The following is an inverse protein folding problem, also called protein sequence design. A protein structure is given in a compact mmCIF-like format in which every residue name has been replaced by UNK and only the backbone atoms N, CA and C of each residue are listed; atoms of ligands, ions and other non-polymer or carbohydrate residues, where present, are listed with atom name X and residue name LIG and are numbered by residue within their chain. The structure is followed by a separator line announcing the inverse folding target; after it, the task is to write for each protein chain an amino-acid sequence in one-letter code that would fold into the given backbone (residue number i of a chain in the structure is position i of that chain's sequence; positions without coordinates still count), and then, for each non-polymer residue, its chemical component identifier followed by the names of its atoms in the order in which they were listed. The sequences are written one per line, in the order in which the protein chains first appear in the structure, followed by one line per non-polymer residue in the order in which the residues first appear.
data_IF_123178561438
#
_entry.id   IF_123178561438
#
_cell.length_a   1.000
_cell.length_b   1.000
_cell.length_c   1.000
_cell.angle_alpha   90.00
_cell.angle_beta   90.00
_cell.angle_gamma   90.00
#
_symmetry.space_group_name_H-M   'P 1'
#
loop_
_entity.id
_entity.type
_entity.pdbx_description
1 polymer ?
#
# COMPACT_ATOMS: atom_id res chain seq x y z
N UNK A 1 -2.54 9.69 -5.70
CA UNK A 1 -2.39 9.56 -7.07
C UNK A 1 -4.11 8.83 -8.12
N UNK A 2 -4.95 8.37 -7.10
CA UNK A 2 -6.13 8.52 -7.64
C UNK A 2 -7.09 9.55 -8.53
N UNK A 3 -6.32 10.52 -8.17
CA UNK A 3 -7.22 11.81 -8.22
C UNK A 3 -6.37 12.46 -10.06
N UNK A 4 -5.07 11.89 -10.42
CA UNK A 4 -4.58 12.10 -11.59
C UNK A 4 -5.46 10.92 -12.53
N UNK A 5 -5.62 9.89 -12.15
CA UNK A 5 -6.37 9.18 -12.53
C UNK A 5 -8.02 9.39 -13.18
N UNK A 6 -8.74 9.93 -12.27
CA UNK A 6 -9.84 9.99 -12.20
C UNK A 6 -10.60 11.35 -13.38
N UNK A 7 -9.55 12.56 -12.48
CA UNK A 7 -9.55 13.94 -13.04
C UNK A 7 -8.78 14.27 -14.39
N UNK A 8 -7.86 13.38 -14.80
CA UNK A 8 -7.18 13.67 -15.94
C UNK A 8 -6.99 12.22 -17.25
N UNK A 9 -7.46 11.05 -16.49
CA UNK A 9 -7.59 10.08 -17.39
C UNK A 9 -6.21 8.90 -17.42
N UNK A 10 -5.13 8.97 -16.51
CA UNK A 10 -3.69 8.90 -16.04
C UNK A 10 -4.35 7.39 -16.17
N UNK A 11 -3.26 6.48 -16.80
CA UNK A 11 -3.18 5.03 -16.42
C UNK A 11 -2.26 4.90 -15.23
N UNK A 12 -2.26 4.03 -14.60
CA UNK A 12 -2.27 3.73 -13.33
C UNK A 12 0.03 3.75 -12.92
N UNK A 13 0.35 3.36 -14.45
CA UNK A 13 1.62 3.80 -14.30
C UNK A 13 2.22 4.92 -14.87
N UNK A 14 1.55 6.19 -15.19
CA UNK A 14 1.84 7.49 -15.39
C UNK A 14 1.62 8.06 -14.49
N UNK A 15 0.25 7.47 -13.38
CA UNK A 15 0.04 8.27 -12.13
C UNK A 15 1.27 7.85 -11.58
N UNK A 16 2.13 6.73 -11.53
CA UNK A 16 3.14 6.65 -10.44
C UNK A 16 4.40 7.29 -11.06
N UNK A 17 4.11 7.52 -12.35
CA UNK A 17 5.32 8.43 -12.73
C UNK A 17 5.61 9.75 -12.30
N UNK A 18 4.07 10.60 -12.39
CA UNK A 18 3.37 11.93 -11.97
C UNK A 18 4.16 11.82 -10.65
N UNK A 19 4.09 10.71 -9.39
CA UNK A 19 4.45 10.56 -8.29
C UNK A 19 6.10 10.64 -7.96
N UNK A 20 6.47 9.86 -8.75
CA UNK A 20 7.93 9.81 -8.94
C UNK A 20 9.03 11.12 -9.21
N UNK A 21 8.17 12.09 -10.21
CA UNK A 21 8.59 13.15 -10.35
C UNK A 21 8.62 14.18 -9.48
N UNK A 22 7.20 14.19 -8.77
CA UNK A 22 6.70 14.83 -7.69
C UNK A 22 8.33 15.16 -6.40
N UNK A 23 8.12 14.01 -5.97
CA UNK A 23 9.53 13.60 -5.20
C UNK A 23 10.56 14.28 -5.71
N UNK A 24 11.45 14.32 -6.50
CA UNK A 24 12.63 14.80 -7.33
C UNK A 24 12.34 16.28 -7.74
N UNK A 25 11.22 16.60 -7.85
CA UNK A 25 10.88 18.05 -8.88
C UNK A 25 11.42 19.12 -8.16
N UNK A 26 11.87 19.42 -6.63
CA UNK A 26 12.75 20.83 -6.39
C UNK A 26 14.09 20.64 -6.44
N UNK A 27 14.72 19.18 -6.76
CA UNK A 27 16.22 18.99 -6.57
C UNK A 27 16.73 18.96 -8.26
N UNK A 28 15.58 18.14 -9.17
CA UNK A 28 15.79 18.23 -10.42
C UNK A 28 14.83 18.53 -11.47
N UNK A 29 14.19 19.22 -11.12
CA UNK A 29 12.50 19.89 -11.98
C UNK A 29 11.90 18.74 -12.43
N UNK A 30 11.55 19.13 -14.03
CA UNK A 30 10.93 17.98 -14.92
C UNK A 30 9.19 17.39 -14.05
N UNK A 31 8.42 18.10 -13.65
CA UNK A 31 7.41 18.51 -13.15
C UNK A 31 6.56 19.19 -14.26
N UNK A 32 6.84 19.61 -15.31
CA UNK A 32 6.57 20.60 -16.65
C UNK A 32 5.39 19.55 -17.56
N UNK A 33 6.36 18.46 -18.15
CA UNK A 33 5.31 17.37 -19.08
C UNK A 33 4.30 16.94 -18.37
N UNK A 34 4.64 16.92 -17.29
CA UNK A 34 2.78 16.29 -16.27
C UNK A 34 1.68 17.24 -16.28
N UNK A 35 2.26 18.55 -16.18
CA UNK A 35 1.39 19.98 -15.76
C UNK A 35 0.77 19.36 -17.46
N UNK A 36 0.62 19.51 -18.50
CA UNK A 36 0.39 19.92 -20.02
C UNK A 36 -0.78 18.87 -20.03
N UNK A 37 0.40 17.69 -19.67
CA UNK A 37 -0.73 16.49 -19.77
C UNK A 37 -1.79 16.19 -18.69
N UNK A 38 -2.13 16.93 -17.46
CA UNK A 38 -2.96 16.97 -16.20
C UNK A 38 -4.03 17.82 -17.07
N UNK A 39 -3.85 18.92 -16.89
CA UNK A 39 -4.62 20.31 -17.63
C UNK A 39 -5.59 19.68 -18.90
N UNK A 40 -4.75 19.04 -20.09
CA UNK A 40 -5.31 18.36 -21.44
C UNK A 40 -6.61 17.16 -20.91
N UNK A 41 -6.10 16.38 -19.91
CA UNK A 41 -7.14 15.53 -19.50
C UNK A 41 -7.60 15.98 -18.49
N UNK A 42 -8.02 16.89 -17.69
CA UNK A 42 -8.92 17.72 -17.03
C UNK A 42 -9.76 18.28 -17.84
N UNK A 43 -9.24 19.37 -18.95
CA UNK A 43 -9.84 20.00 -19.88
C UNK A 43 -10.68 18.79 -20.77
N UNK A 44 -10.32 18.04 -20.97
CA UNK A 44 -11.35 16.76 -21.87
C UNK A 44 -12.19 16.43 -20.86
N UNK A 45 -12.21 16.16 -19.66
CA UNK A 45 -12.86 15.76 -18.99
C UNK A 45 -14.18 17.01 -18.43
N UNK A 46 -13.98 17.83 -18.83
CA UNK A 46 -14.84 19.32 -18.48
C UNK A 46 -14.39 20.18 -17.28
N UNK A 47 -13.05 19.76 -16.63
CA UNK A 47 -12.82 20.95 -15.97
C UNK A 47 -12.27 22.32 -16.70
N UNK A 48 -12.38 22.87 -15.63
CA UNK A 48 -11.93 24.22 -16.35
C UNK A 48 -10.12 24.56 -16.22
N UNK A 49 -9.76 25.25 -17.29
CA UNK A 49 -7.91 25.46 -17.01
C UNK A 49 -7.38 26.00 -15.85
N UNK A 50 -8.49 26.96 -15.19
CA UNK A 50 -7.88 27.78 -14.15
C UNK A 50 -8.37 26.58 -12.60
N UNK A 51 -8.82 26.01 -12.69
CA UNK A 51 -9.01 24.56 -11.68
C UNK A 51 -8.06 23.58 -11.82
N UNK A 52 -7.56 23.45 -13.46
CA UNK A 52 -6.41 22.48 -13.07
C UNK A 52 -5.18 23.03 -12.94
N UNK A 53 -4.96 24.19 -13.13
CA UNK A 53 -4.08 25.31 -12.84
C UNK A 53 -3.37 25.19 -10.97
N UNK A 54 -5.20 25.05 -10.11
CA UNK A 54 -5.05 25.32 -9.27
C UNK A 54 -4.66 23.88 -8.73
N UNK A 55 -5.15 23.19 -8.88
CA UNK A 55 -4.94 21.21 -8.61
C UNK A 55 -3.72 21.03 -8.91
N UNK A 56 -2.88 21.43 -9.68
CA UNK A 56 -1.60 21.33 -10.33
C UNK A 56 -0.67 21.77 -9.41
N UNK A 57 -0.68 23.30 -8.58
CA UNK A 57 0.11 23.94 -7.73
C UNK A 57 -0.31 22.90 -6.30
N UNK A 58 -1.52 22.76 -6.20
CA UNK A 58 -2.03 21.56 -5.08
C UNK A 58 -1.32 20.77 -4.76
N UNK A 59 -1.15 19.47 -5.90
CA UNK A 59 -0.35 18.70 -6.11
C UNK A 59 1.34 18.93 -5.60
N UNK A 60 1.93 19.83 -6.54
CA UNK A 60 3.38 20.25 -5.98
C UNK A 60 3.78 20.40 -4.67
N UNK A 61 2.73 21.24 -4.13
CA UNK A 61 2.42 21.35 -2.83
C UNK A 61 2.68 20.19 -1.57
N UNK A 62 1.71 18.92 -2.01
CA UNK A 62 1.83 18.17 -1.14
C UNK A 62 3.50 17.20 -1.91
N UNK A 63 4.37 17.76 -2.94
CA UNK A 63 5.55 16.97 -3.19
C UNK A 63 6.57 16.51 -2.27
N UNK A 64 6.17 17.68 -1.28
CA UNK A 64 6.95 17.82 0.11
C UNK A 64 6.63 17.12 0.97
N UNK A 65 5.17 17.11 1.13
CA UNK A 65 4.62 16.03 2.19
C UNK A 65 3.93 15.24 2.02
N UNK A 66 4.08 14.27 0.67
CA UNK A 66 3.51 13.47 0.70
C UNK A 66 3.82 12.02 0.78
N UNK A 67 3.01 11.30 2.26
CA UNK A 67 3.51 10.55 3.19
C UNK A 67 2.85 9.35 2.36
N UNK A 68 3.58 8.04 2.08
CA UNK A 68 3.20 6.84 2.20
C UNK A 68 1.96 6.53 2.74
N UNK A 69 0.92 5.81 2.07
CA UNK A 69 -0.49 5.86 2.74
C UNK A 69 -0.04 4.19 3.83
N UNK A 70 0.72 3.58 3.07
CA UNK A 70 0.50 2.27 4.12
C UNK A 70 1.66 2.64 5.08
N UNK A 71 3.06 3.88 5.34
CA UNK A 71 3.33 3.86 6.45
C UNK A 71 2.28 4.90 7.36
N UNK A 72 1.17 5.56 6.95
CA UNK A 72 0.35 6.62 7.32
C UNK A 72 -0.03 5.30 8.67
N UNK A 73 -1.11 4.54 7.28
CA UNK A 73 -1.80 3.38 8.35
C UNK A 73 -0.99 2.53 9.26
N UNK A 74 0.68 2.32 8.95
CA UNK A 74 0.73 2.14 10.37
C UNK A 74 0.94 2.99 11.43
N UNK A 75 1.48 4.11 11.56
CA UNK A 75 1.21 5.25 12.62
C UNK A 75 -0.49 5.41 13.02
N UNK A 76 -1.71 5.42 12.16
CA UNK A 76 -2.77 5.52 12.57
C UNK A 76 -3.16 4.10 13.53
N UNK A 77 -2.67 2.96 13.06
CA UNK A 77 -2.58 1.68 14.09
C UNK A 77 -2.45 1.98 15.20
N UNK A 78 -1.17 2.88 15.33
CA UNK A 78 -0.48 3.14 16.75
C UNK A 78 -1.47 3.62 17.57
N UNK A 79 -2.00 4.17 17.21
CA UNK A 79 -2.78 5.43 18.31
C UNK A 79 -4.33 5.04 17.76
N UNK A 80 -4.85 3.85 17.35
CA UNK A 80 -6.10 3.40 17.32
C UNK A 80 -6.33 1.80 18.03
N UNK A 81 -7.80 2.25 18.74
CA UNK A 81 -8.31 1.02 19.28
C UNK A 81 -8.74 -0.19 18.46
N UNK A 82 -8.13 -0.39 16.98
CA UNK A 82 -8.60 -1.27 16.11
C UNK A 82 -7.80 -2.91 16.74
N UNK A 83 -8.50 -3.47 16.50
CA UNK A 83 -8.35 -4.88 16.00
C UNK A 83 -7.58 -5.51 14.95
N UNK A 84 -6.89 -5.79 15.29
CA UNK A 84 -6.21 -6.54 14.22
C UNK A 84 -6.10 -8.53 14.02
N UNK A 85 -7.19 -8.59 13.83
CA UNK A 85 -7.36 -10.11 13.54
C UNK A 85 -6.50 -11.08 13.03
N UNK A 86 -5.83 -11.97 13.44
CA UNK A 86 -5.15 -12.71 13.03
C UNK A 86 -3.59 -12.51 12.46
N UNK A 87 -3.35 -11.92 13.31
CA UNK A 87 -1.92 -11.11 13.07
C UNK A 87 -0.59 -12.15 13.88
N UNK A 88 0.29 -12.81 13.51
CA UNK A 88 1.27 -14.17 14.12
C UNK A 88 1.78 -13.44 15.01
N UNK A 89 1.65 -14.26 16.16
CA UNK A 89 2.45 -14.13 17.33
C UNK A 89 3.58 -13.60 16.78
N UNK A 90 4.40 -14.14 16.37
CA UNK A 90 5.91 -14.32 16.17
C UNK A 90 6.63 -12.98 15.45
N UNK A 91 5.28 -12.00 15.39
CA UNK A 91 5.53 -10.69 14.61
C UNK A 91 5.88 -9.47 15.80
N UNK A 92 5.26 -9.89 17.13
CA UNK A 92 5.56 -9.24 18.20
C UNK A 92 7.10 -8.95 18.05
N UNK A 93 8.07 -9.62 18.58
CA UNK A 93 9.60 -8.58 18.51
C UNK A 93 9.64 -7.97 17.54
N UNK A 94 9.26 -7.82 16.79
CA UNK A 94 9.42 -6.82 15.27
C UNK A 94 8.92 -5.76 15.83
N UNK A 95 7.70 -5.83 16.02
CA UNK A 95 6.70 -4.78 16.63
C UNK A 95 6.71 -4.12 18.12
N UNK A 96 7.42 -4.95 18.74
CA UNK A 96 7.86 -3.82 19.95
C UNK A 96 9.63 -3.11 19.79
N UNK A 97 10.16 -3.45 18.61
CA UNK A 97 11.34 -2.55 17.97
C UNK A 97 10.78 -1.36 17.45
N UNK A 98 9.95 -1.77 16.79
CA UNK A 98 9.30 -0.28 16.00
C UNK A 98 8.41 0.66 17.16
N UNK A 99 8.65 0.11 18.30
CA UNK A 99 8.19 1.15 19.28
C UNK A 99 6.91 1.64 19.55
N UNK A 100 5.94 0.64 18.73
CA UNK A 100 4.49 0.60 18.56
C UNK A 100 3.79 -0.09 20.01
N UNK A 101 2.77 0.58 20.56
CA UNK A 101 2.10 -0.11 21.76
C UNK A 101 1.16 -0.46 21.33
N UNK A 102 1.28 -1.90 20.39
CA UNK A 102 0.33 -3.15 20.59
C UNK A 102 0.14 -4.08 21.52
N UNK A 103 -0.83 -4.40 21.97
CA UNK A 103 -1.09 -5.57 23.06
C UNK A 103 -1.82 -6.99 22.05
N UNK A 104 -1.01 -8.02 22.18
CA UNK A 104 -1.72 -9.38 21.64
C UNK A 104 -2.35 -9.84 22.92
N UNK A 105 -4.01 -10.05 22.88
CA UNK A 105 -4.60 -11.00 23.87
C UNK A 105 -5.33 -12.33 23.23
N UNK A 106 -5.60 -13.21 23.52
CA UNK A 106 -6.41 -14.47 23.12
C UNK A 106 -7.65 -13.88 22.70
N UNK A 107 -8.63 -14.13 21.61
CA UNK A 107 -9.30 -13.76 21.49
C UNK A 107 -10.76 -14.18 22.30
N UNK A 108 -11.34 -13.53 23.31
CA UNK A 108 -12.06 -14.30 24.10
C UNK A 108 -13.66 -14.80 24.24
N UNK A 109 -14.11 -15.10 22.68
CA UNK A 109 -14.71 -15.93 22.26
C UNK A 109 -14.47 -17.17 21.60
N UNK A 110 -15.21 -18.15 21.13
CA UNK A 110 -14.87 -19.74 20.75
C UNK A 110 -14.61 -19.38 18.91
N UNK A 111 -13.49 -19.32 18.86
CA UNK A 111 -13.18 -19.06 16.95
C UNK A 111 -13.79 -20.37 16.22
N UNK A 112 -14.65 -20.44 15.17
CA UNK A 112 -15.07 -21.27 15.10
C UNK A 112 -13.48 -21.87 14.17
N UNK A 113 -12.95 -23.38 14.07
CA UNK A 113 -11.78 -23.80 13.04
C UNK A 113 -11.86 -23.07 11.90
N UNK A 114 -10.83 -22.61 11.31
CA UNK A 114 -10.74 -21.98 9.90
C UNK A 114 -9.64 -23.68 9.26
N UNK A 115 -10.77 -23.51 7.96
CA UNK A 115 -10.08 -25.21 6.92
C UNK A 115 -9.27 -23.93 6.12
N UNK A 116 -7.59 -24.09 6.52
CA UNK A 116 -6.46 -23.78 6.19
C UNK A 116 -6.61 -24.70 4.87
N UNK A 117 -6.31 -24.18 3.46
CA UNK A 117 -6.09 -25.52 2.14
C UNK A 117 -5.14 -24.71 1.61
N UNK A 118 -4.14 -25.42 1.07
CA UNK A 118 -2.83 -25.38 0.12
C UNK A 118 -3.38 -26.02 -1.29
N UNK A 119 -3.25 -25.16 -2.12
CA UNK A 119 -3.20 -25.48 -3.73
C UNK A 119 -2.44 -24.55 -4.60
N UNK A 120 -1.53 -25.70 -5.34
CA UNK A 120 -0.54 -25.07 -6.42
C UNK A 120 -0.29 -25.73 -7.12
N UNK A 121 0.49 -24.93 -8.67
CA UNK A 121 0.09 -24.95 -9.69
C UNK A 121 1.09 -27.01 -9.84
N UNK A 122 0.43 -27.83 -10.28
CA UNK A 122 1.12 -29.17 -10.83
C UNK A 122 2.87 -29.25 -11.07
N UNK A 123 3.11 -28.16 -12.13
CA UNK A 123 4.38 -27.97 -12.81
C UNK A 123 5.32 -27.42 -12.08
N UNK A 124 5.39 -26.75 -10.88
CA UNK A 124 5.81 -26.49 -9.51
C UNK A 124 6.38 -27.46 -8.99
N UNK A 125 5.75 -29.07 -8.69
CA UNK A 125 5.78 -29.72 -7.55
C UNK A 125 8.02 -30.31 -7.33
N UNK A 126 8.21 -30.52 -8.93
CA UNK A 126 9.67 -30.82 -8.23
C UNK A 126 10.33 -29.34 -7.77
N UNK A 127 10.23 -28.00 -7.89
CA UNK A 127 10.79 -27.02 -7.71
C UNK A 127 10.85 -26.99 -5.82
N UNK A 128 12.82 -27.12 -6.12
CA UNK A 128 13.02 -26.91 -4.35
C UNK A 128 12.39 -25.80 -3.80
N UNK A 129 12.32 -24.66 -4.01
CA UNK A 129 11.50 -23.40 -3.32
C UNK A 129 10.53 -23.46 -3.22
N UNK A 130 9.59 -23.85 -4.01
CA UNK A 130 7.96 -24.18 -4.06
C UNK A 130 7.94 -25.28 -2.72
N UNK A 131 8.86 -25.86 -2.59
CA UNK A 131 8.37 -27.46 -2.02
C UNK A 131 9.25 -26.67 -0.45
N UNK A 132 10.24 -26.48 -0.57
CA UNK A 132 10.29 -25.26 0.51
C UNK A 132 9.55 -24.46 1.17
N UNK A 133 9.00 -23.67 0.57
CA UNK A 133 7.46 -22.65 1.16
C UNK A 133 6.57 -23.89 1.96
N UNK A 134 6.10 -24.49 0.85
CA UNK A 134 4.78 -25.59 1.30
C UNK A 134 4.91 -26.18 2.97
N UNK A 135 6.08 -27.04 2.73
CA UNK A 135 6.37 -27.72 3.69
C UNK A 135 6.84 -26.75 4.97
N UNK A 136 6.98 -25.12 4.71
CA UNK A 136 7.53 -24.16 6.00
C UNK A 136 5.74 -23.89 6.60
N UNK A 137 4.85 -23.81 5.73
CA UNK A 137 3.51 -23.56 5.46
C UNK A 137 2.68 -24.05 6.41
N UNK A 138 3.40 -25.68 6.00
CA UNK A 138 2.92 -27.01 6.55
C UNK A 138 2.97 -27.19 8.06
N UNK A 139 4.43 -26.75 8.35
CA UNK A 139 5.14 -27.27 9.77
C UNK A 139 4.40 -25.90 10.61
N UNK A 140 4.11 -24.80 9.92
CA UNK A 140 3.88 -23.41 10.81
C UNK A 140 2.38 -23.95 11.09
N UNK A 141 1.47 -23.96 10.35
CA UNK A 141 0.03 -24.27 10.77
C UNK A 141 0.19 -25.92 11.40
N UNK A 142 0.96 -26.78 11.66
CA UNK A 142 1.19 -27.87 12.37
C UNK A 142 0.81 -27.92 13.90
N UNK A 143 1.89 -26.51 14.17
CA UNK A 143 2.61 -26.25 15.41
C UNK A 143 1.51 -25.29 15.96
N UNK A 144 0.86 -24.87 14.89
CA UNK A 144 -0.51 -23.27 15.46
C UNK A 144 -1.93 -24.32 16.32
N UNK A 145 -1.77 -26.02 15.90
CA UNK A 145 -2.98 -26.17 16.68
C UNK A 145 -2.38 -26.66 17.97
#
# INVERSE_FOLDING_TARGET
MQLAVDAASYTPGEADALRRSMAAWKRRGGLEPHREKLLAGMLKNGFSREYGEHLFEQIKGFGDYGFPESHAASFALADSDLLLPSMPQHLMPGIDRLGLALRSFPVPLPTPPVRVVQAWPPRLDSDPAHRWVRQTIKQVCDVAM
#
